data_IF_895189667292
#
_entry.id   IF_895189667292
#
_cell.length_a   1.000
_cell.length_b   1.000
_cell.length_c   1.000
_cell.angle_alpha   90.00
_cell.angle_beta   90.00
_cell.angle_gamma   90.00
#
_symmetry.space_group_name_H-M   'P 1'
#
loop_
_entity.id
_entity.type
_entity.pdbx_description
1 polymer ?
#
# COMPACT_ATOMS: atom_id res chain seq x y z
N UNK A 1 31.75 -80.78 53.24
CA UNK A 1 31.00 -80.98 53.87
C UNK A 1 29.96 -79.47 54.26
N UNK A 2 28.73 -80.21 53.56
CA UNK A 2 27.94 -78.81 53.39
C UNK A 2 26.92 -78.64 55.36
N UNK A 3 26.76 -77.36 55.00
CA UNK A 3 25.40 -76.58 55.58
C UNK A 3 25.88 -75.91 56.85
N UNK A 4 25.48 -74.69 57.40
CA UNK A 4 24.46 -74.03 57.66
C UNK A 4 24.64 -72.63 57.63
N UNK A 5 23.38 -72.15 57.78
CA UNK A 5 22.75 -70.84 57.33
C UNK A 5 22.26 -70.18 58.78
N UNK A 6 22.69 -68.89 59.49
CA UNK A 6 21.05 -68.24 59.24
C UNK A 6 22.11 -67.23 60.02
N UNK A 7 21.35 -65.52 59.86
CA UNK A 7 21.65 -63.73 59.72
C UNK A 7 21.25 -63.40 60.86
N UNK A 8 22.10 -62.58 61.23
CA UNK A 8 20.72 -60.71 61.61
C UNK A 8 22.27 -59.68 62.19
N UNK A 9 22.84 -59.10 60.70
CA UNK A 9 22.68 -57.51 61.66
C UNK A 9 23.49 -56.76 60.40
N UNK A 10 22.69 -55.56 59.64
CA UNK A 10 22.11 -54.61 60.85
C UNK A 10 22.73 -53.29 59.60
N UNK A 11 21.72 -52.41 59.79
CA UNK A 11 21.72 -50.83 59.49
C UNK A 11 21.75 -50.40 57.72
N UNK A 12 20.75 -49.43 57.68
CA UNK A 12 20.73 -48.47 56.98
C UNK A 12 22.01 -47.80 56.10
N UNK A 13 21.59 -47.67 54.51
CA UNK A 13 22.28 -46.05 53.88
C UNK A 13 20.98 -45.22 53.66
N UNK A 14 20.71 -44.38 53.31
CA UNK A 14 20.02 -43.14 53.22
C UNK A 14 20.61 -43.03 51.90
N UNK A 15 19.90 -43.14 50.58
CA UNK A 15 19.88 -42.96 48.77
C UNK A 15 18.84 -41.92 48.80
N UNK A 16 19.19 -40.65 49.31
CA UNK A 16 18.34 -39.35 49.04
C UNK A 16 17.62 -39.37 47.83
N UNK A 17 16.69 -39.26 46.77
CA UNK A 17 16.42 -39.32 45.60
C UNK A 17 16.46 -38.21 45.66
N UNK A 18 17.16 -37.82 44.79
CA UNK A 18 16.83 -35.91 44.57
C UNK A 18 15.88 -36.13 43.18
N UNK A 19 14.57 -35.71 43.50
CA UNK A 19 13.06 -35.27 43.20
C UNK A 19 13.41 -34.30 41.98
N UNK A 20 14.02 -34.90 40.71
CA UNK A 20 13.65 -34.24 39.38
C UNK A 20 12.27 -33.29 39.24
N UNK A 21 12.03 -32.51 38.39
CA UNK A 21 11.31 -31.41 38.80
C UNK A 21 10.31 -32.23 37.78
N UNK A 22 9.04 -32.25 38.21
CA UNK A 22 7.64 -32.72 37.24
C UNK A 22 7.89 -32.55 35.83
N UNK A 23 7.49 -33.47 35.46
CA UNK A 23 7.40 -33.23 33.78
C UNK A 23 6.52 -31.85 33.21
N UNK A 24 5.50 -31.65 34.46
CA UNK A 24 4.84 -30.60 34.04
C UNK A 24 5.73 -28.70 34.61
N UNK A 25 6.35 -29.56 35.83
CA UNK A 25 7.06 -27.72 35.56
C UNK A 25 8.40 -27.41 34.62
N UNK A 26 9.32 -28.95 33.82
CA UNK A 26 9.35 -28.67 32.91
C UNK A 26 9.34 -28.16 31.35
N UNK A 27 7.72 -28.52 31.62
CA UNK A 27 6.53 -28.17 30.68
C UNK A 27 6.18 -26.52 30.87
N UNK A 28 6.41 -26.09 32.06
CA UNK A 28 6.12 -24.83 32.31
C UNK A 28 7.38 -23.56 32.08
N UNK A 29 8.63 -24.82 32.36
CA UNK A 29 9.92 -23.76 32.38
C UNK A 29 9.90 -23.58 30.81
N UNK A 30 9.72 -24.68 30.23
CA UNK A 30 9.47 -24.57 28.28
C UNK A 30 8.48 -23.65 27.53
N UNK A 31 7.82 -23.39 28.15
CA UNK A 31 6.64 -22.37 28.02
C UNK A 31 6.70 -20.78 27.88
N UNK A 32 7.76 -20.64 29.37
CA UNK A 32 8.23 -19.95 29.82
C UNK A 32 9.52 -19.10 28.78
N UNK A 33 10.52 -19.98 28.58
CA UNK A 33 11.42 -20.00 27.47
C UNK A 33 11.03 -19.60 25.80
N UNK A 34 9.79 -20.64 25.49
CA UNK A 34 8.95 -20.15 24.67
C UNK A 34 8.47 -18.49 24.13
N UNK A 35 8.06 -18.23 25.36
CA UNK A 35 7.31 -16.62 25.34
C UNK A 35 9.13 -15.39 25.54
N UNK A 36 9.71 -15.93 26.27
CA UNK A 36 10.78 -14.85 26.70
C UNK A 36 11.62 -14.75 25.64
N UNK A 37 12.00 -15.62 24.58
CA UNK A 37 12.17 -15.60 23.57
C UNK A 37 11.24 -15.22 21.99
N UNK A 38 11.64 -13.81 21.80
CA UNK A 38 10.88 -13.55 20.69
C UNK A 38 11.05 -14.43 19.34
N UNK A 39 10.32 -14.61 18.61
CA UNK A 39 10.54 -15.64 17.68
C UNK A 39 11.84 -14.97 16.74
N UNK A 40 12.56 -14.54 16.82
CA UNK A 40 13.30 -14.23 15.45
C UNK A 40 12.60 -14.96 14.30
N UNK A 41 11.80 -14.47 13.62
CA UNK A 41 11.24 -14.89 12.27
C UNK A 41 12.90 -14.42 11.45
N UNK A 42 13.84 -15.42 11.22
CA UNK A 42 14.80 -15.31 10.13
C UNK A 42 13.93 -15.71 8.96
N UNK A 43 13.71 -14.30 8.48
CA UNK A 43 12.77 -14.31 6.87
C UNK A 43 13.65 -14.47 6.00
N UNK A 44 12.86 -15.33 4.94
CA UNK A 44 13.65 -15.81 3.67
C UNK A 44 14.15 -14.33 2.73
N UNK A 45 15.71 -14.43 2.70
CA UNK A 45 15.90 -12.76 2.20
C UNK A 45 16.24 -13.26 0.39
N UNK A 46 15.58 -14.06 0.19
CA UNK A 46 16.04 -14.67 -1.30
C UNK A 46 15.80 -13.31 -2.45
N UNK A 47 14.78 -12.78 -2.03
CA UNK A 47 14.68 -11.50 -2.90
C UNK A 47 15.51 -10.36 -3.04
N UNK A 48 16.19 -10.50 -1.93
CA UNK A 48 17.55 -9.49 -1.72
C UNK A 48 18.64 -10.09 -2.69
N UNK A 49 18.52 -11.81 -2.81
CA UNK A 49 20.00 -12.26 -3.49
C UNK A 49 19.76 -11.85 -5.23
N UNK A 50 18.00 -11.95 -5.04
CA UNK A 50 17.95 -11.50 -7.06
C UNK A 50 17.83 -10.55 -6.86
N UNK A 51 17.66 -9.41 -6.30
CA UNK A 51 17.61 -7.55 -6.77
C UNK A 51 19.39 -7.47 -6.64
N UNK A 52 20.53 -8.27 -6.11
CA UNK A 52 21.40 -7.52 -5.79
C UNK A 52 22.27 -8.45 -6.85
N UNK A 53 22.29 -9.38 -7.38
CA UNK A 53 22.20 -10.40 -8.80
C UNK A 53 22.34 -9.34 -9.74
N UNK A 54 20.81 -8.88 -10.17
CA UNK A 54 20.06 -8.15 -11.40
C UNK A 54 21.27 -6.45 -11.35
N UNK A 55 20.96 -5.96 -10.22
CA UNK A 55 22.09 -4.65 -10.08
C UNK A 55 23.29 -5.25 -10.50
N UNK A 56 23.81 -5.94 -10.48
CA UNK A 56 25.43 -6.31 -10.37
C UNK A 56 25.67 -6.65 -12.10
N UNK A 57 24.39 -6.75 -12.82
CA UNK A 57 24.65 -7.19 -14.19
C UNK A 57 23.65 -6.33 -14.84
N UNK A 58 22.97 -5.27 -14.57
CA UNK A 58 22.90 -4.15 -15.34
C UNK A 58 23.48 -3.53 -16.00
N UNK A 59 25.06 -3.40 -16.30
CA UNK A 59 25.73 -3.20 -17.40
C UNK A 59 26.12 -4.20 -18.02
N UNK A 60 25.94 -4.26 -19.48
CA UNK A 60 26.62 -5.35 -20.46
C UNK A 60 27.76 -5.37 -20.10
N UNK A 61 28.30 -5.68 -19.32
CA UNK A 61 30.25 -6.14 -18.60
C UNK A 61 30.82 -7.37 -19.35
N UNK A 62 31.98 -7.55 -19.92
CA UNK A 62 32.53 -8.84 -20.19
C UNK A 62 32.14 -10.15 -19.56
N UNK A 63 31.57 -11.16 -20.35
CA UNK A 63 31.38 -12.14 -19.88
C UNK A 63 31.64 -12.84 -18.40
N UNK A 64 33.38 -12.68 -18.08
CA UNK A 64 33.71 -12.29 -17.22
C UNK A 64 33.47 -11.54 -15.74
N UNK A 65 31.94 -10.64 -15.98
CA UNK A 65 31.95 -10.00 -15.29
C UNK A 65 30.43 -10.47 -14.78
N UNK A 66 29.98 -11.08 -15.62
CA UNK A 66 29.11 -11.93 -15.35
C UNK A 66 28.94 -13.08 -14.80
N UNK A 67 29.94 -14.21 -14.98
CA UNK A 67 30.35 -15.29 -14.02
C UNK A 67 30.37 -14.63 -12.86
N UNK A 68 31.57 -13.81 -12.53
CA UNK A 68 31.97 -13.30 -11.62
C UNK A 68 30.82 -13.26 -10.17
N UNK A 69 29.43 -12.45 -11.36
CA UNK A 69 28.14 -11.53 -10.54
C UNK A 69 27.47 -13.04 -10.20
N UNK A 70 27.12 -14.25 -10.89
CA UNK A 70 26.46 -15.51 -10.98
C UNK A 70 26.90 -15.95 -9.96
N UNK A 71 28.82 -16.05 -9.69
CA UNK A 71 29.42 -16.84 -8.42
C UNK A 71 28.69 -16.32 -6.97
N UNK A 72 28.38 -14.85 -6.58
CA UNK A 72 27.80 -14.15 -5.48
C UNK A 72 27.02 -14.45 -5.63
N UNK A 73 25.89 -14.65 -6.73
CA UNK A 73 24.50 -14.96 -6.47
C UNK A 73 24.19 -16.14 -5.83
N UNK A 74 24.92 -17.11 -6.46
CA UNK A 74 25.13 -18.41 -5.79
C UNK A 74 25.30 -18.56 -4.35
N UNK A 75 26.57 -17.96 -4.09
CA UNK A 75 26.69 -17.56 -2.53
C UNK A 75 25.60 -16.75 -1.51
N UNK A 76 25.21 -15.89 -2.22
CA UNK A 76 24.15 -15.25 -1.54
C UNK A 76 22.62 -16.52 -1.17
N UNK A 77 22.03 -17.51 -2.14
CA UNK A 77 21.34 -18.00 -2.19
C UNK A 77 21.45 -18.95 -1.18
N UNK A 78 22.44 -19.70 -1.08
CA UNK A 78 23.25 -21.02 -0.55
C UNK A 78 23.41 -20.17 1.05
N UNK A 79 23.36 -19.03 1.80
CA UNK A 79 23.40 -18.49 2.65
C UNK A 79 22.23 -18.44 3.32
N UNK A 80 21.09 -18.03 2.50
CA UNK A 80 19.88 -18.13 3.23
C UNK A 80 19.14 -19.68 2.68
N UNK A 81 19.49 -20.59 2.86
CA UNK A 81 18.80 -21.98 2.62
C UNK A 81 18.28 -22.45 3.61
N UNK A 82 18.58 -21.78 4.95
CA UNK A 82 18.05 -22.43 5.87
C UNK A 82 16.43 -21.50 6.76
N UNK A 83 16.40 -20.33 6.28
CA UNK A 83 15.41 -19.72 6.42
C UNK A 83 14.48 -19.48 5.11
N UNK A 84 15.06 -20.00 3.98
CA UNK A 84 14.25 -20.42 2.57
C UNK A 84 13.58 -21.23 1.91
N UNK A 85 13.56 -22.68 2.76
CA UNK A 85 13.07 -24.08 2.94
C UNK A 85 12.04 -24.04 2.36
N UNK A 86 10.64 -23.08 2.45
CA UNK A 86 9.92 -23.43 1.92
C UNK A 86 9.17 -22.40 1.08
N UNK A 87 10.14 -21.33 0.67
CA UNK A 87 10.12 -20.64 -0.32
C UNK A 87 10.25 -21.11 -1.80
N UNK A 88 9.57 -20.92 -2.57
CA UNK A 88 9.52 -21.42 -4.03
C UNK A 88 10.06 -20.61 -4.69
N UNK A 89 10.83 -19.03 -4.32
CA UNK A 89 11.78 -18.45 -5.25
C UNK A 89 12.97 -19.05 -4.99
N UNK A 90 12.94 -19.41 -3.72
CA UNK A 90 14.18 -19.65 -3.35
C UNK A 90 14.94 -20.98 -4.53
N UNK A 91 13.99 -22.06 -4.41
CA UNK A 91 14.30 -23.34 -5.02
C UNK A 91 13.97 -22.87 -6.63
N UNK A 92 13.38 -21.83 -7.24
CA UNK A 92 13.55 -21.44 -8.60
C UNK A 92 14.89 -20.65 -8.98
N UNK A 93 15.01 -19.80 -8.05
CA UNK A 93 16.33 -19.56 -8.28
C UNK A 93 17.95 -20.54 -8.07
N UNK A 94 17.30 -21.27 -7.04
CA UNK A 94 18.92 -22.50 -7.08
C UNK A 94 18.74 -23.13 -8.33
N UNK A 95 17.77 -23.05 -9.16
CA UNK A 95 17.47 -24.35 -10.31
C UNK A 95 18.09 -22.94 -11.37
N UNK A 96 17.56 -21.93 -11.25
CA UNK A 96 18.01 -20.97 -12.42
C UNK A 96 19.39 -20.71 -12.23
N UNK A 97 20.16 -20.53 -11.29
CA UNK A 97 21.76 -20.26 -11.41
C UNK A 97 22.64 -21.57 -11.64
N UNK A 98 21.98 -22.78 -11.27
CA UNK A 98 22.84 -23.42 -12.50
C UNK A 98 22.70 -23.79 -13.35
N UNK A 99 21.43 -23.42 -14.20
CA UNK A 99 21.55 -23.18 -15.43
C UNK A 99 21.78 -22.28 -16.36
N UNK A 100 22.14 -21.19 -15.38
CA UNK A 100 22.91 -19.72 -16.02
C UNK A 100 24.17 -20.15 -16.04
N UNK A 101 24.95 -20.98 -14.97
CA UNK A 101 25.98 -21.29 -15.02
C UNK A 101 26.41 -22.19 -16.07
N UNK A 102 25.95 -23.16 -16.28
CA UNK A 102 25.95 -24.11 -17.60
C UNK A 102 25.82 -23.24 -19.12
N UNK A 103 25.14 -22.51 -19.02
CA UNK A 103 24.91 -21.82 -20.48
C UNK A 103 25.85 -20.84 -20.89
N UNK A 104 26.31 -19.94 -19.92
CA UNK A 104 27.51 -19.47 -19.83
C UNK A 104 29.29 -19.92 -19.82
N UNK A 105 28.73 -21.21 -19.72
CA UNK A 105 30.24 -21.75 -19.44
C UNK A 105 31.07 -20.90 -18.34
N UNK A 106 30.19 -20.76 -17.34
CA UNK A 106 31.30 -20.32 -15.76
C UNK A 106 31.17 -21.27 -15.24
N UNK A 107 32.84 -21.21 -14.73
CA UNK A 107 33.23 -21.88 -13.67
C UNK A 107 32.85 -21.54 -11.99
N UNK A 108 32.52 -22.76 -11.28
CA UNK A 108 32.12 -22.74 -9.95
C UNK A 108 33.05 -22.29 -9.00
N UNK A 109 33.79 -22.28 -9.34
CA UNK A 109 35.31 -21.37 -8.77
C UNK A 109 35.49 -20.57 -9.39
N UNK A 110 36.06 -19.04 -8.28
CA UNK A 110 36.54 -17.87 -9.14
C UNK A 110 36.28 -16.70 -8.01
N UNK A 111 36.59 -15.88 -8.43
CA UNK A 111 36.50 -14.38 -7.80
C UNK A 111 34.72 -14.25 -7.63
N UNK A 112 34.68 -13.43 -6.43
CA UNK A 112 33.28 -12.69 -6.58
C UNK A 112 32.55 -11.43 -5.90
N UNK A 113 31.82 -10.72 -7.06
CA UNK A 113 31.83 -9.02 -6.18
C UNK A 113 31.49 -9.13 -4.74
N UNK A 114 32.69 -8.13 -3.81
CA UNK A 114 32.06 -8.44 -3.12
C UNK A 114 31.15 -7.45 -2.31
N UNK A 115 30.56 -7.80 -1.09
CA UNK A 115 28.95 -6.94 -0.76
C UNK A 115 29.67 -5.42 -0.60
N UNK A 116 29.32 -4.29 -1.38
CA UNK A 116 30.24 -3.20 -1.52
C UNK A 116 29.21 -2.82 0.25
N UNK A 117 30.56 -2.36 1.20
CA UNK A 117 30.21 -1.59 1.95
C UNK A 117 29.49 0.26 1.51
N UNK A 118 28.43 0.57 2.12
CA UNK A 118 27.92 1.52 2.05
C UNK A 118 28.95 3.00 1.87
N UNK A 119 28.94 3.33 0.58
CA UNK A 119 30.04 4.37 0.48
C UNK A 119 28.82 5.31 0.13
N UNK A 120 28.44 6.78 0.68
CA UNK A 120 27.78 7.36 0.16
C UNK A 120 28.04 8.10 -1.56
N UNK A 121 26.95 8.22 -2.43
CA UNK A 121 27.40 8.82 -3.72
C UNK A 121 27.77 10.25 -3.52
N UNK A 122 28.27 10.81 -4.41
CA UNK A 122 28.77 12.07 -4.22
C UNK A 122 28.00 13.02 -4.99
N UNK A 123 27.64 14.42 -4.33
CA UNK A 123 26.42 14.86 -4.83
C UNK A 123 25.86 15.02 -5.85
N UNK A 124 24.85 14.88 -7.08
CA UNK A 124 24.95 15.43 -8.06
C UNK A 124 24.83 16.56 -8.56
N UNK A 125 26.04 16.31 -9.67
CA UNK A 125 26.00 17.46 -10.23
C UNK A 125 25.30 17.94 -11.38
N UNK A 126 24.81 19.07 -11.61
CA UNK A 126 23.42 19.74 -12.62
C UNK A 126 24.12 19.29 -14.10
N UNK A 127 24.05 18.47 -15.06
CA UNK A 127 24.11 18.25 -16.46
C UNK A 127 22.88 18.94 -16.54
N UNK A 128 23.03 19.26 -17.84
CA UNK A 128 21.54 20.04 -18.54
C UNK A 128 21.39 19.21 -19.83
N UNK A 129 20.09 18.56 -19.67
CA UNK A 129 19.37 18.31 -20.41
C UNK A 129 19.78 17.84 -21.88
N UNK A 130 20.41 16.27 -21.85
CA UNK A 130 20.89 15.84 -22.92
C UNK A 130 19.55 14.50 -23.07
N UNK A 131 18.80 14.70 -23.69
CA UNK A 131 18.11 13.39 -24.44
C UNK A 131 17.95 12.28 -24.11
N UNK A 132 17.00 11.90 -23.01
CA UNK A 132 16.81 10.85 -22.57
C UNK A 132 16.29 9.95 -23.50
N UNK A 133 16.78 9.12 -24.54
CA UNK A 133 16.20 8.28 -25.73
C UNK A 133 14.80 7.60 -25.18
N UNK A 134 14.07 8.60 -25.87
CA UNK A 134 12.91 8.11 -25.85
C UNK A 134 12.27 6.35 -26.59
N UNK A 135 13.40 5.59 -25.98
CA UNK A 135 13.46 4.34 -27.50
C UNK A 135 12.19 3.14 -27.44
N UNK A 136 11.13 4.17 -27.13
CA UNK A 136 9.85 3.05 -27.21
C UNK A 136 9.02 3.74 -28.56
N UNK A 137 8.14 2.49 -29.26
CA UNK A 137 7.21 3.27 -30.33
C UNK A 137 6.42 4.22 -29.78
N UNK A 138 6.14 4.94 -30.70
CA UNK A 138 5.06 6.19 -30.29
C UNK A 138 3.82 5.53 -29.93
N UNK A 139 3.47 4.57 -30.31
CA UNK A 139 1.87 4.28 -29.75
C UNK A 139 2.06 3.02 -28.36
N UNK A 140 3.39 3.16 -27.95
CA UNK A 140 3.37 2.84 -26.62
C UNK A 140 3.56 3.93 -25.96
N UNK A 141 3.40 5.05 -25.89
CA UNK A 141 3.42 6.29 -25.04
C UNK A 141 1.63 7.02 -25.32
N UNK A 142 1.08 7.04 -24.13
CA UNK A 142 -0.34 7.59 -23.96
C UNK A 142 -0.63 8.71 -24.52
N UNK A 143 0.17 9.94 -24.20
CA UNK A 143 0.13 10.96 -24.41
C UNK A 143 0.93 11.52 -25.85
N UNK A 144 1.23 10.22 -26.67
CA UNK A 144 2.14 10.82 -27.52
C UNK A 144 1.27 10.12 -28.63
N UNK A 145 0.44 9.00 -28.02
CA UNK A 145 -0.59 8.30 -28.88
C UNK A 145 -1.56 8.83 -29.38
N UNK A 146 -2.32 10.08 -28.52
CA UNK A 146 -3.06 10.87 -28.92
C UNK A 146 -3.03 11.72 -30.00
N UNK A 147 -3.81 12.08 -31.07
CA UNK A 147 -3.63 12.84 -32.28
C UNK A 147 -3.46 13.78 -32.04
N UNK A 148 -2.10 14.37 -32.41
CA UNK A 148 -1.74 16.22 -32.63
C UNK A 148 -2.93 16.85 -32.36
N UNK A 149 -4.13 17.12 -32.76
CA UNK A 149 -5.64 17.69 -32.70
C UNK A 149 -6.25 17.19 -31.54
N UNK A 150 -6.32 16.36 -30.50
CA UNK A 150 -7.15 16.04 -29.13
C UNK A 150 -6.64 17.18 -28.48
N UNK A 151 -7.86 17.64 -27.60
CA UNK A 151 -7.27 18.49 -26.35
C UNK A 151 -6.43 17.29 -25.60
N UNK A 152 -5.73 17.63 -24.55
CA UNK A 152 -4.69 17.27 -23.65
C UNK A 152 -6.17 16.28 -22.83
N UNK A 153 -5.21 15.14 -22.16
CA UNK A 153 -5.89 14.28 -21.10
C UNK A 153 -6.21 14.77 -20.01
N UNK A 154 -7.60 14.86 -19.46
CA UNK A 154 -7.66 15.07 -18.10
C UNK A 154 -7.30 14.16 -16.87
N UNK A 155 -6.24 14.52 -16.28
CA UNK A 155 -5.94 13.76 -15.25
C UNK A 155 -6.27 14.42 -13.83
N UNK A 156 -6.92 13.05 -13.56
CA UNK A 156 -7.05 12.79 -11.96
C UNK A 156 -6.20 11.90 -11.37
N UNK A 157 -6.61 12.16 -10.11
CA UNK A 157 -5.66 11.65 -8.31
C UNK A 157 -6.47 11.02 -7.39
N UNK A 158 -6.17 9.87 -7.17
CA UNK A 158 -6.47 9.24 -5.98
C UNK A 158 -5.00 9.31 -4.81
N UNK A 159 -5.59 9.41 -3.63
CA UNK A 159 -4.70 9.25 -2.84
C UNK A 159 -5.21 8.19 -1.13
N UNK A 160 -4.28 7.56 -0.58
CA UNK A 160 -4.61 6.65 0.64
C UNK A 160 -3.38 6.65 1.32
N UNK A 161 -3.54 6.93 2.61
CA UNK A 161 -2.33 7.46 3.79
C UNK A 161 -3.53 7.76 5.07
N UNK A 162 -2.54 7.48 5.97
CA UNK A 162 -2.64 7.76 7.81
C UNK A 162 -3.53 6.31 8.14
N UNK A 163 -4.90 7.03 8.84
CA UNK A 163 -5.43 5.92 9.04
C UNK A 163 -6.81 5.72 8.39
N UNK A 164 -6.76 4.91 7.31
CA UNK A 164 -6.64 4.97 6.01
C UNK A 164 -7.89 6.36 5.40
N UNK A 165 -7.31 7.68 5.53
CA UNK A 165 -7.83 8.21 4.39
C UNK A 165 -7.46 8.04 3.31
N UNK A 166 -8.81 8.54 2.54
CA UNK A 166 -8.78 8.32 1.33
C UNK A 166 -9.80 9.23 0.55
N UNK A 167 -8.40 9.81 -0.49
CA UNK A 167 -9.01 10.71 -1.61
C UNK A 167 -9.04 9.99 -2.92
N UNK A 168 -10.51 10.11 -3.47
CA UNK A 168 -10.86 9.31 -4.28
C UNK A 168 -10.56 10.10 -5.75
N UNK A 169 -10.80 9.32 -7.05
CA UNK A 169 -11.06 10.15 -8.11
C UNK A 169 -11.68 11.17 -8.82
N UNK A 170 -12.90 11.53 -8.07
CA UNK A 170 -14.26 12.27 -7.87
C UNK A 170 -13.96 13.29 -6.81
N UNK A 171 -12.61 13.55 -6.13
CA UNK A 171 -12.33 14.49 -5.15
C UNK A 171 -12.82 13.95 -3.84
N UNK A 172 -13.72 13.24 -3.43
CA UNK A 172 -14.38 12.93 -2.48
C UNK A 172 -12.99 12.77 -1.69
N UNK A 173 -13.16 13.09 0.02
CA UNK A 173 -12.49 12.91 0.83
C UNK A 173 -13.33 12.21 2.00
N UNK A 174 -12.50 10.49 2.38
CA UNK A 174 -13.03 9.83 2.95
C UNK A 174 -12.41 8.87 3.87
N UNK A 175 -12.51 9.13 5.59
CA UNK A 175 -11.81 8.35 6.26
C UNK A 175 -12.46 6.73 6.63
N UNK A 176 -11.50 5.71 6.71
CA UNK A 176 -12.30 4.55 6.42
C UNK A 176 -11.42 3.26 7.31
N UNK A 177 -12.33 2.41 7.61
CA UNK A 177 -11.24 1.59 8.75
C UNK A 177 -10.97 0.38 7.73
N UNK A 178 -11.52 -0.25 6.81
CA UNK A 178 -11.69 -0.85 5.72
C UNK A 178 -9.84 -1.93 6.33
N UNK A 179 -10.15 -2.83 7.24
CA UNK A 179 -9.45 -3.19 7.48
C UNK A 179 -9.33 -4.63 6.73
N UNK A 180 -8.17 -5.12 6.70
CA UNK A 180 -7.96 -6.55 5.51
C UNK A 180 -7.66 -5.97 4.19
N UNK A 181 -7.92 -7.15 3.27
CA UNK A 181 -7.49 -6.74 1.96
C UNK A 181 -8.37 -5.83 1.18
N UNK A 182 -7.91 -4.67 0.53
CA UNK A 182 -9.08 -3.83 -0.72
C UNK A 182 -8.32 -3.68 -1.89
N UNK A 183 -9.19 -3.41 -2.76
CA UNK A 183 -9.01 -2.86 -4.13
C UNK A 183 -9.11 -1.78 -4.12
N UNK A 184 -7.83 -0.87 -4.70
CA UNK A 184 -8.06 0.46 -4.87
C UNK A 184 -8.50 1.14 -5.80
N UNK A 185 -7.69 0.50 -7.10
CA UNK A 185 -8.20 0.88 -8.32
C UNK A 185 -7.92 -0.80 -8.86
N UNK A 186 -9.17 -1.04 -10.07
CA UNK A 186 -8.70 -1.86 -10.86
C UNK A 186 -9.56 -1.74 -12.03
N UNK A 187 -9.06 -1.70 -13.22
CA UNK A 187 -9.60 -1.06 -14.60
C UNK A 187 -9.13 -2.59 -15.34
N UNK A 188 -9.23 -2.30 -16.82
CA UNK A 188 -8.22 -2.94 -17.66
C UNK A 188 -7.13 -2.70 -17.99
N UNK A 189 -6.43 -2.25 -17.52
CA UNK A 189 -4.39 -1.91 -17.28
C UNK A 189 -4.35 -2.14 -16.28
N UNK A 190 -5.09 -1.71 -14.86
CA UNK A 190 -4.01 -1.85 -13.70
C UNK A 190 -5.08 -2.78 -12.46
N UNK A 191 -4.15 -3.30 -11.85
CA UNK A 191 -5.24 -3.12 -10.33
C UNK A 191 -4.21 -3.21 -9.13
N UNK A 192 -4.95 -2.40 -8.48
CA UNK A 192 -3.86 -2.02 -7.10
C UNK A 192 -4.59 -2.73 -5.70
N UNK A 193 -4.05 -3.56 -4.84
CA UNK A 193 -4.59 -3.99 -3.93
C UNK A 193 -3.76 -3.86 -2.46
N UNK A 194 -4.76 -3.04 -1.70
CA UNK A 194 -3.89 -2.62 -0.08
C UNK A 194 -4.39 -4.05 1.11
N UNK A 195 -3.36 -4.01 1.88
CA UNK A 195 -4.11 -4.56 3.10
C UNK A 195 -3.43 -3.75 4.39
N UNK A 196 -4.88 -3.30 5.22
CA UNK A 196 -4.44 -2.66 6.27
C UNK A 196 -4.79 -3.16 7.34
N UNK A 197 -4.21 -3.24 8.81
CA UNK A 197 -3.49 -3.33 9.59
C UNK A 197 -3.75 -2.20 10.97
N UNK A 198 -4.81 -3.00 11.96
CA UNK A 198 -5.12 -1.87 13.27
C UNK A 198 -4.18 -1.60 13.44
N UNK A 199 -3.71 -0.56 13.91
CA UNK A 199 -2.59 0.23 14.71
C UNK A 199 -2.29 0.49 15.78
N UNK A 200 -3.79 0.04 16.50
CA UNK A 200 -3.50 -0.62 18.02
C UNK A 200 -4.45 -1.79 17.84
N UNK A 201 -4.08 -3.06 18.74
CA UNK A 201 -5.00 -3.69 19.08
C UNK A 201 -7.04 -3.53 19.78
N UNK A 202 -7.70 -3.54 18.93
CA UNK A 202 -8.96 -3.17 19.28
C UNK A 202 -9.76 -1.69 18.79
N UNK A 203 -8.65 -1.51 18.35
CA UNK A 203 -9.06 0.48 17.92
C UNK A 203 -9.45 0.60 16.93
N UNK A 204 -10.63 1.45 16.25
CA UNK A 204 -10.97 1.59 14.64
C UNK A 204 -9.93 1.74 13.83
N UNK A 205 -9.13 2.29 14.34
CA UNK A 205 -7.83 3.05 13.76
C UNK A 205 -7.11 1.38 12.84
N UNK A 206 -6.76 1.51 11.50
CA UNK A 206 -6.25 0.81 10.72
C UNK A 206 -4.91 1.74 9.68
N UNK A 207 -4.23 0.65 9.04
CA UNK A 207 -3.19 1.76 8.66
C UNK A 207 -2.50 0.13 7.10
N UNK A 208 -1.82 1.31 6.06
CA UNK A 208 -1.95 0.18 5.24
C UNK A 208 0.08 -0.42 5.20
N UNK A 209 -0.28 -1.53 5.30
CA UNK A 209 1.03 -2.00 5.93
C UNK A 209 1.94 -2.96 4.75
N UNK A 210 0.78 -3.42 3.65
CA UNK A 210 0.92 -4.42 2.59
C UNK A 210 0.26 -3.52 1.09
N UNK A 211 1.39 -3.44 -0.23
CA UNK A 211 0.62 -3.21 -1.17
C UNK A 211 1.14 -4.01 -2.58
N UNK A 212 0.36 -4.01 -3.34
CA UNK A 212 0.47 -5.05 -5.02
C UNK A 212 -0.07 -4.37 -5.74
N UNK A 213 0.70 -4.00 -6.86
CA UNK A 213 0.36 -3.27 -8.18
C UNK A 213 0.52 -4.43 -9.11
N UNK A 214 -0.38 -4.95 -9.79
CA UNK A 214 -0.40 -5.85 -11.15
C UNK A 214 -0.60 -5.13 -12.16
N UNK A 215 0.24 -4.50 -12.67
CA UNK A 215 0.07 -4.01 -14.60
C UNK A 215 -0.23 -4.73 -15.41
N UNK A 216 -1.37 -5.03 -15.75
CA UNK A 216 -1.59 -5.85 -17.18
C UNK A 216 -0.98 -5.86 -17.85
N UNK A 217 -1.19 -7.07 -18.89
CA UNK A 217 -0.55 -7.08 -20.05
C UNK A 217 -1.05 -5.74 -21.08
N UNK A 218 -0.24 -5.11 -21.81
CA UNK A 218 -0.48 -4.12 -23.18
C UNK A 218 0.39 -4.36 -24.13
N UNK A 219 -0.60 -4.90 -25.31
CA UNK A 219 -0.32 -4.85 -26.75
C UNK A 219 1.00 -5.35 -26.96
N UNK A 220 2.01 -4.77 -27.41
CA UNK A 220 3.39 -5.28 -27.80
C UNK A 220 4.09 -4.22 -27.17
N UNK A 221 3.74 -4.21 -25.75
CA UNK A 221 4.25 -3.02 -25.57
C UNK A 221 4.84 -3.25 -24.36
N UNK A 222 4.30 -3.82 -23.36
CA UNK A 222 4.74 -4.19 -21.85
C UNK A 222 3.79 -5.44 -21.33
N UNK A 223 4.86 -6.35 -20.87
CA UNK A 223 4.51 -8.01 -20.33
C UNK A 223 4.02 -7.30 -19.20
N UNK A 224 3.10 -8.32 -18.12
CA UNK A 224 2.70 -8.14 -16.85
C UNK A 224 3.56 -7.59 -16.10
N UNK A 225 3.54 -7.13 -14.67
CA UNK A 225 4.31 -6.64 -14.35
C UNK A 225 3.95 -6.59 -12.80
N UNK A 226 4.34 -6.74 -11.73
CA UNK A 226 3.73 -7.21 -10.17
C UNK A 226 5.22 -6.31 -9.43
N UNK A 227 4.22 -5.30 -8.75
CA UNK A 227 4.72 -4.61 -7.86
C UNK A 227 4.24 -5.08 -6.66
N UNK A 228 5.21 -5.40 -5.35
CA UNK A 228 4.90 -5.42 -3.97
C UNK A 228 5.68 -5.29 -3.32
N UNK A 229 5.14 -4.19 -2.19
CA UNK A 229 5.68 -3.32 -0.96
C UNK A 229 4.74 -3.80 0.43
N UNK A 230 5.76 -3.89 1.05
CA UNK A 230 5.53 -4.17 2.73
C UNK A 230 6.21 -3.49 3.51
N UNK A 231 5.78 -3.08 4.78
CA UNK A 231 6.40 -2.48 5.99
C UNK A 231 7.52 -3.16 5.85
N UNK A 232 8.52 -2.20 5.99
CA UNK A 232 10.21 -1.82 5.59
C UNK A 232 10.91 -2.74 5.01
N UNK A 233 9.93 -2.91 3.43
CA UNK A 233 10.44 -3.45 2.39
C UNK A 233 9.29 -2.82 0.96
N UNK A 234 10.17 -1.67 1.09
CA UNK A 234 10.24 -0.48 -0.30
C UNK A 234 11.10 -0.71 -1.64
N UNK A 235 10.92 -2.67 -2.44
CA UNK A 235 11.98 -2.73 -3.54
C UNK A 235 11.81 -1.52 -4.58
N UNK A 236 13.16 -1.31 -5.50
CA UNK A 236 12.92 0.06 -6.63
C UNK A 236 12.78 -1.32 -7.73
N UNK A 237 12.29 -2.23 -7.53
CA UNK A 237 12.14 -2.81 -8.54
C UNK A 237 10.76 -3.93 -8.88
N UNK A 238 10.18 -4.57 -9.83
CA UNK A 238 9.16 -5.35 -9.56
C UNK A 238 9.48 -6.71 -9.40
N UNK A 239 8.52 -7.62 -8.78
CA UNK A 239 8.88 -9.07 -8.38
C UNK A 239 9.84 -9.76 -8.69
N UNK A 240 9.88 -9.40 -10.46
CA UNK A 240 10.83 -10.29 -10.84
C UNK A 240 11.83 -9.65 -10.93
N UNK A 241 12.37 -8.90 -10.06
CA UNK A 241 13.70 -8.45 -9.89
C UNK A 241 14.07 -7.33 -11.28
N UNK A 242 13.10 -6.54 -12.01
CA UNK A 242 12.88 -5.71 -13.33
C UNK A 242 13.18 -4.51 -12.74
N UNK A 243 13.14 -3.48 -13.34
CA UNK A 243 13.02 -1.89 -13.36
C UNK A 243 12.39 -1.37 -14.36
N UNK A 244 12.03 -2.42 -15.57
CA UNK A 244 11.09 -2.23 -16.43
C UNK A 244 9.93 -2.74 -16.85
N UNK A 245 9.23 -2.56 -18.18
CA UNK A 245 8.09 -3.18 -18.51
C UNK A 245 8.58 -4.66 -18.92
N UNK A 246 9.74 -5.11 -19.38
CA UNK A 246 10.34 -6.25 -19.90
C UNK A 246 10.93 -6.16 -20.76
N UNK A 247 10.89 -7.10 -21.73
CA UNK A 247 11.75 -6.94 -22.75
C UNK A 247 11.63 -6.16 -24.50
N UNK A 248 10.35 -5.88 -24.79
CA UNK A 248 9.23 -5.52 -25.72
C UNK A 248 9.99 -3.75 -26.06
N UNK A 249 9.88 -3.72 -26.99
CA UNK A 249 9.94 -2.38 -27.98
C UNK A 249 9.59 -1.00 -27.02
N UNK A 250 8.11 -1.47 -25.96
CA UNK A 250 7.69 -0.71 -25.02
C UNK A 250 8.10 -0.35 -23.82
N UNK A 251 9.39 -1.78 -23.56
CA UNK A 251 9.15 -1.97 -22.29
C UNK A 251 9.79 -0.51 -21.39
N UNK A 252 10.40 0.34 -21.88
CA UNK A 252 10.87 1.51 -21.18
C UNK A 252 9.53 2.52 -20.60
N UNK A 253 8.35 2.44 -21.38
CA UNK A 253 7.36 3.06 -21.00
C UNK A 253 6.86 3.15 -19.77
N UNK A 254 7.13 1.62 -19.00
CA UNK A 254 7.17 1.34 -17.50
C UNK A 254 8.19 1.31 -17.10
N UNK A 255 8.46 2.11 -16.03
CA UNK A 255 9.62 1.87 -14.88
C UNK A 255 9.44 1.98 -13.72
N UNK A 256 10.33 1.75 -12.73
CA UNK A 256 10.40 1.84 -11.42
C UNK A 256 11.42 2.88 -10.74
N UNK A 257 11.27 4.57 -10.43
CA UNK A 257 12.12 5.36 -9.81
C UNK A 257 12.40 4.96 -8.32
N UNK A 258 13.71 4.81 -8.03
CA UNK A 258 13.77 5.27 -6.40
C UNK A 258 14.14 6.70 -6.04
N UNK A 259 13.45 7.42 -5.77
CA UNK A 259 13.38 8.74 -5.15
C UNK A 259 14.13 9.37 -3.90
N UNK A 260 13.78 8.61 -2.89
CA UNK A 260 14.74 8.41 -1.65
C UNK A 260 14.65 7.33 -1.66
N UNK A 261 16.27 5.98 -1.15
CA UNK A 261 15.86 5.12 -0.68
C UNK A 261 15.39 4.40 0.41
N UNK A 262 14.83 3.12 -0.03
CA UNK A 262 13.64 2.55 0.86
C UNK A 262 12.64 3.26 1.71
N UNK A 263 12.36 4.79 1.15
CA UNK A 263 11.06 5.56 1.60
C UNK A 263 10.22 5.77 0.46
N UNK A 264 10.82 6.22 -0.87
CA UNK A 264 9.90 6.73 -1.90
C UNK A 264 10.60 6.00 -2.95
N UNK A 265 9.45 5.36 -4.10
CA UNK A 265 9.54 4.94 -5.12
C UNK A 265 7.84 5.40 -5.75
N UNK A 266 8.35 5.76 -7.12
CA UNK A 266 7.87 6.28 -8.34
C UNK A 266 7.49 5.25 -9.40
N UNK A 267 6.44 4.75 -9.72
CA UNK A 267 5.98 3.98 -10.68
C UNK A 267 5.61 4.85 -11.97
N UNK A 268 6.47 5.18 -13.05
CA UNK A 268 5.96 5.60 -14.09
C UNK A 268 5.06 4.53 -15.76
N UNK A 269 4.07 4.35 -15.59
CA UNK A 269 2.89 4.14 -16.49
C UNK A 269 2.70 4.23 -17.65
N UNK A 270 3.63 5.32 -18.52
CA UNK A 270 3.51 6.37 -19.69
C UNK A 270 2.41 6.11 -20.85
N UNK A 271 3.05 4.50 -20.86
CA UNK A 271 1.70 3.84 -22.06
C UNK A 271 0.78 3.95 -21.66
N UNK A 272 0.09 3.90 -20.34
CA UNK A 272 -1.59 4.25 -20.03
C UNK A 272 -1.42 5.90 -19.40
N UNK A 273 -0.29 6.75 -19.58
CA UNK A 273 -0.41 8.35 -18.74
C UNK A 273 -0.33 8.18 -17.66
N UNK A 274 -0.29 6.88 -16.61
CA UNK A 274 -0.21 6.90 -14.98
C UNK A 274 0.70 7.00 -14.39
N UNK A 275 1.15 7.60 -13.34
CA UNK A 275 2.07 7.38 -12.36
C UNK A 275 1.48 7.25 -10.87
N UNK A 276 2.41 6.61 -10.16
CA UNK A 276 1.96 6.02 -9.23
C UNK A 276 3.25 6.64 -7.84
N UNK A 277 2.90 6.88 -6.83
CA UNK A 277 4.25 7.24 -5.49
C UNK A 277 3.46 6.27 -4.59
N UNK A 278 4.67 5.48 -4.03
CA UNK A 278 4.26 4.34 -2.84
C UNK A 278 5.61 5.11 -1.66
N UNK A 279 4.83 5.64 -0.70
CA UNK A 279 6.20 6.07 0.38
C UNK A 279 5.93 5.00 1.63
N UNK A 280 6.69 5.11 2.24
CA UNK A 280 6.76 4.44 3.55
C UNK A 280 7.02 5.52 4.35
N UNK A 281 5.93 5.47 5.54
CA UNK A 281 5.97 6.86 6.76
C UNK A 281 5.96 6.07 8.51
N UNK A 282 7.19 5.93 8.54
CA UNK A 282 6.99 5.34 9.67
C UNK A 282 6.82 3.60 9.51
N UNK A 283 5.75 3.08 9.97
CA UNK A 283 5.74 2.01 9.47
C UNK A 283 4.95 1.24 8.91
N UNK A 284 4.48 2.33 7.99
CA UNK A 284 2.78 2.11 7.35
C UNK A 284 3.28 3.05 6.05
N UNK A 285 2.35 2.76 5.12
CA UNK A 285 2.90 2.95 3.41
C UNK A 285 1.10 3.96 2.90
N UNK A 286 2.19 4.45 2.41
CA UNK A 286 0.95 5.71 1.68
C UNK A 286 1.10 5.50 0.47
N UNK A 287 0.01 5.52 -0.57
CA UNK A 287 -0.46 5.91 -2.20
C UNK A 287 -0.84 6.81 -2.79
N UNK A 288 -0.16 6.82 -3.60
CA UNK A 288 -1.10 8.28 -4.47
C UNK A 288 -1.06 7.55 -6.52
N UNK A 289 -2.17 8.45 -7.09
CA UNK A 289 -1.65 8.00 -8.28
C UNK A 289 -2.05 8.93 -8.87
N UNK A 290 -1.44 9.71 -10.11
CA UNK A 290 -2.46 10.01 -11.07
C UNK A 290 -2.62 9.38 -12.50
N UNK A 291 -3.87 9.41 -12.67
CA UNK A 291 -4.32 8.55 -14.40
C UNK A 291 -5.45 9.26 -14.55
N UNK A 292 -5.50 9.14 -16.38
CA UNK A 292 -5.91 10.09 -17.03
C UNK A 292 -7.68 9.32 -16.72
N UNK A 293 -8.55 10.33 -16.68
CA UNK A 293 -10.05 9.84 -16.79
C UNK A 293 -10.37 8.85 -17.30
N UNK A 294 -10.06 8.85 -19.01
CA UNK A 294 -10.41 7.21 -19.65
C UNK A 294 -9.65 6.32 -19.29
N UNK A 295 -8.40 6.20 -18.83
CA UNK A 295 -8.37 5.15 -18.28
C UNK A 295 -8.70 4.50 -16.74
N UNK A 296 -9.17 5.79 -15.80
CA UNK A 296 -10.19 5.51 -14.60
C UNK A 296 -11.41 5.09 -15.08
N UNK A 297 -12.29 5.13 -15.91
CA UNK A 297 -13.26 4.95 -16.86
C UNK A 297 -13.09 3.47 -17.36
N UNK A 298 -12.25 3.03 -18.00
CA UNK A 298 -12.13 1.90 -18.16
C UNK A 298 -12.14 0.33 -17.57
N UNK A 299 -13.26 0.38 -16.90
CA UNK A 299 -14.02 -0.77 -15.89
C UNK A 299 -14.32 -1.89 -16.93
N UNK A 300 -13.79 -3.05 -16.62
CA UNK A 300 -14.53 -3.93 -17.40
C UNK A 300 -16.13 -4.63 -17.27
N UNK A 301 -17.18 -4.64 -18.23
CA UNK A 301 -18.01 -4.97 -17.96
C UNK A 301 -18.81 -6.06 -17.17
N UNK A 302 -18.24 -7.11 -16.88
CA UNK A 302 -18.06 -8.03 -15.68
C UNK A 302 -17.77 -7.64 -14.54
N UNK A 303 -17.14 -6.69 -14.39
CA UNK A 303 -16.86 -6.36 -13.19
C UNK A 303 -17.52 -4.73 -12.61
N UNK A 304 -18.05 -4.21 -13.04
CA UNK A 304 -19.41 -3.04 -12.72
C UNK A 304 -19.83 -3.07 -11.69
N UNK A 305 -20.08 -4.39 -10.99
CA UNK A 305 -20.55 -4.86 -9.66
C UNK A 305 -20.07 -5.06 -8.47
N UNK A 306 -18.42 -4.61 -8.90
CA UNK A 306 -17.82 -4.67 -7.67
C UNK A 306 -16.75 -3.18 -7.56
N UNK A 307 -16.91 -3.51 -5.89
CA UNK A 307 -16.34 -1.97 -5.47
C UNK A 307 -14.78 -1.80 -5.41
N UNK A 308 -14.24 -0.87 -5.98
CA UNK A 308 -13.28 -0.02 -5.89
C UNK A 308 -13.04 1.00 -5.45
N UNK A 309 -12.34 1.56 -4.17
CA UNK A 309 -12.00 2.47 -3.37
C UNK A 309 -12.00 3.96 -3.87
N UNK A 310 -11.06 4.07 -5.34
CA UNK A 310 -10.58 5.48 -5.34
C UNK A 310 -11.34 6.13 -6.32
N UNK A 311 -12.31 4.74 -7.08
CA UNK A 311 -13.16 5.17 -8.12
C UNK A 311 -14.59 5.85 -6.76
N UNK A 312 -15.02 4.67 -5.75
CA UNK A 312 -16.50 4.55 -5.93
C UNK A 312 -16.59 5.14 -4.07
N UNK A 313 -15.35 5.10 -3.23
CA UNK A 313 -14.95 5.57 -1.85
C UNK A 313 -15.47 4.20 -1.01
N UNK A 314 -15.20 4.32 0.63
CA UNK A 314 -15.55 2.95 1.12
C UNK A 314 -16.89 3.04 1.06
N UNK A 315 -17.10 1.38 1.35
CA UNK A 315 -18.38 0.99 1.57
C UNK A 315 -18.90 1.80 2.76
N UNK A 316 -20.72 1.91 3.13
CA UNK A 316 -20.91 3.09 4.25
C UNK A 316 -20.75 2.77 5.59
N UNK A 317 -20.84 1.50 5.31
CA UNK A 317 -19.98 0.49 6.88
C UNK A 317 -18.99 0.49 7.30
N UNK A 318 -18.11 1.32 6.32
CA UNK A 318 -16.63 1.41 6.53
C UNK A 318 -15.85 2.33 6.51
N UNK A 319 -16.55 3.64 6.77
CA UNK A 319 -16.72 5.30 6.73
C UNK A 319 -16.65 5.06 8.38
N UNK A 320 -15.53 6.04 8.39
CA UNK A 320 -15.51 6.82 9.81
C UNK A 320 -16.31 8.27 9.95
N UNK A 321 -16.83 8.61 10.68
CA UNK A 321 -17.54 9.96 10.71
C UNK A 321 -16.76 10.63 11.56
N UNK A 322 -15.84 11.13 11.14
CA UNK A 322 -14.77 12.36 11.41
C UNK A 322 -15.36 13.57 13.03
N UNK A 323 -16.69 13.62 12.57
CA UNK A 323 -17.39 14.68 13.02
C UNK A 323 -18.31 14.29 14.60
N UNK A 324 -18.49 13.16 14.41
CA UNK A 324 -18.79 12.33 15.25
C UNK A 324 -17.38 12.14 16.67
N UNK A 325 -16.35 11.78 16.21
CA UNK A 325 -15.18 11.30 16.65
C UNK A 325 -14.68 12.86 17.09
N UNK A 326 -14.38 14.01 16.35
CA UNK A 326 -14.24 15.76 16.82
C UNK A 326 -14.89 15.81 18.11
N UNK A 327 -16.45 15.68 17.81
CA UNK A 327 -17.18 16.13 18.96
C UNK A 327 -16.45 15.30 19.97
N UNK A 328 -16.58 14.27 20.63
CA UNK A 328 -16.49 13.26 21.33
C UNK A 328 -15.02 13.86 21.83
N UNK A 329 -13.89 14.12 20.91
CA UNK A 329 -12.90 14.32 21.22
C UNK A 329 -12.32 16.22 22.06
N UNK A 330 -13.57 16.94 21.86
CA UNK A 330 -13.32 18.32 22.27
C UNK A 330 -14.57 18.09 23.35
N UNK A 331 -15.57 17.40 23.59
CA UNK A 331 -16.40 17.72 24.91
C UNK A 331 -15.80 16.85 26.13
N UNK A 332 -15.52 15.60 25.76
CA UNK A 332 -14.44 14.60 26.09
C UNK A 332 -13.05 15.37 27.25
N UNK A 333 -12.63 16.54 28.34
CA UNK A 333 -11.86 16.24 28.59
C UNK A 333 -11.08 15.41 29.68
N UNK A 334 -11.06 13.88 28.78
CA UNK A 334 -10.63 12.60 29.41
C UNK A 334 -11.82 11.76 29.53
N UNK A 335 -11.60 11.16 28.53
CA UNK A 335 -11.70 9.78 27.72
C UNK A 335 -10.68 8.89 28.45
N UNK A 336 -10.87 9.37 29.54
CA UNK A 336 -9.71 7.96 30.50
C UNK A 336 -10.27 6.95 30.23
N UNK A 337 -10.71 6.56 29.08
CA UNK A 337 -11.12 4.74 28.99
C UNK A 337 -10.00 4.17 29.88
N UNK A 338 -11.02 3.46 30.74
CA UNK A 338 -9.76 2.50 31.81
C UNK A 338 -9.34 1.52 30.72
N UNK A 339 -8.08 1.91 30.98
CA UNK A 339 -7.20 0.89 29.60
C UNK A 339 -6.90 1.44 28.53
N UNK A 340 -6.89 2.88 28.06
CA UNK A 340 -5.68 3.28 26.87
C UNK A 340 -4.53 3.78 28.02
N UNK A 341 -3.03 4.09 27.43
CA UNK A 341 -2.01 4.55 28.20
C UNK A 341 -2.66 6.00 28.47
N UNK A 342 -1.27 6.44 29.35
CA UNK A 342 -1.15 8.21 29.68
C UNK A 342 -0.89 8.61 28.80
N UNK A 343 -0.33 8.10 27.32
CA UNK A 343 0.17 8.72 25.88
C UNK A 343 -0.14 9.30 25.09
N UNK A 344 -2.20 9.68 24.60
CA UNK A 344 -2.72 10.04 24.00
C UNK A 344 -2.75 11.69 23.88
N UNK A 345 -2.88 11.61 22.44
CA UNK A 345 -2.39 13.36 22.25
C UNK A 345 -4.03 13.77 22.83
N UNK A 346 -4.10 15.23 23.20
CA UNK A 346 -5.07 16.11 23.08
C UNK A 346 -5.59 16.61 21.77
N UNK A 347 -7.32 17.07 21.88
CA UNK A 347 -7.36 17.84 20.40
C UNK A 347 -6.55 18.74 20.25
N UNK A 348 -6.13 19.86 21.14
CA UNK A 348 -5.44 21.26 20.89
C UNK A 348 -4.06 20.68 20.70
N UNK A 349 -3.56 19.52 21.27
CA UNK A 349 -1.98 19.35 21.18
C UNK A 349 -1.69 18.42 19.75
N UNK A 350 -3.03 17.82 19.75
CA UNK A 350 -2.83 17.37 17.98
C UNK A 350 -3.27 18.41 16.69
N UNK A 351 -4.06 19.12 17.42
CA UNK A 351 -3.94 20.48 16.26
C UNK A 351 -2.52 21.17 16.20
N UNK A 352 -2.38 21.62 17.00
CA UNK A 352 -0.72 22.47 17.61
C UNK A 352 0.39 21.69 16.84
N UNK A 353 0.77 20.53 16.80
CA UNK A 353 1.26 19.27 16.43
C UNK A 353 1.01 19.67 14.69
N UNK A 354 -0.11 19.41 14.23
CA UNK A 354 -0.33 19.07 12.72
C UNK A 354 -0.28 20.39 11.91
N UNK A 355 -0.16 21.07 12.67
CA UNK A 355 0.19 22.85 12.48
C UNK A 355 1.03 23.28 11.48
N UNK A 356 2.23 22.72 12.46
CA UNK A 356 3.77 22.83 12.22
C UNK A 356 3.93 22.30 10.34
N UNK A 357 3.32 21.34 9.99
CA UNK A 357 3.71 21.09 8.80
C UNK A 357 2.46 21.40 7.82
N UNK A 358 1.28 21.23 8.14
CA UNK A 358 -0.29 21.29 7.76
C UNK A 358 -0.71 22.98 7.78
N UNK A 359 0.08 23.78 7.29
CA UNK A 359 -0.49 25.05 8.39
C UNK A 359 -2.29 25.49 7.91
N UNK A 360 -2.79 25.32 7.06
CA UNK A 360 -3.42 24.98 6.02
C UNK A 360 -4.83 23.92 6.97
N UNK A 361 -5.88 24.26 7.51
CA UNK A 361 -7.06 23.72 8.53
C UNK A 361 -7.65 22.79 7.09
N UNK A 362 -7.40 22.42 5.81
CA UNK A 362 -8.30 21.41 5.27
C UNK A 362 -8.26 19.95 5.49
N UNK A 363 -8.86 19.15 4.48
CA UNK A 363 -8.95 18.25 4.90
C UNK A 363 -7.68 17.42 5.05
N UNK A 364 -6.51 17.38 4.64
CA UNK A 364 -5.09 16.91 5.10
C UNK A 364 -4.79 17.31 6.44
N UNK A 365 -4.94 18.40 6.75
CA UNK A 365 -5.41 19.05 8.43
C UNK A 365 -5.79 18.09 9.35
N UNK A 366 -7.12 18.00 8.74
CA UNK A 366 -8.38 17.63 9.60
C UNK A 366 -7.57 15.90 9.62
N UNK A 367 -7.23 15.09 8.62
CA UNK A 367 -6.65 13.29 8.62
C UNK A 367 -5.90 13.48 9.51
N UNK A 368 -4.57 14.58 9.19
CA UNK A 368 -3.46 14.49 10.27
C UNK A 368 -3.96 14.55 12.01
N UNK A 369 -5.32 15.54 12.06
CA UNK A 369 -6.07 15.35 13.51
C UNK A 369 -6.29 13.98 14.14
N UNK A 370 -7.12 13.49 12.91
CA UNK A 370 -7.73 11.97 13.73
C UNK A 370 -6.54 11.19 13.89
N UNK A 371 -5.75 11.06 12.90
CA UNK A 371 -4.84 10.38 12.91
C UNK A 371 -3.94 10.64 14.24
N UNK A 372 -3.61 11.42 14.87
CA UNK A 372 -2.91 11.58 16.32
C UNK A 372 -3.99 11.19 17.47
N UNK A 373 -4.99 11.38 17.35
CA UNK A 373 -5.96 11.39 18.21
C UNK A 373 -6.84 9.76 18.31
N UNK A 374 -6.60 8.91 17.25
CA UNK A 374 -7.11 7.66 17.09
C UNK A 374 -5.82 6.93 17.35
N UNK A 375 -4.59 7.17 16.77
CA UNK A 375 -3.27 6.36 17.24
C UNK A 375 -2.64 6.38 18.25
N UNK A 376 -1.94 8.05 18.83
CA UNK A 376 -1.48 8.43 19.33
C UNK A 376 0.03 8.89 18.86
N UNK A 377 0.55 7.75 17.67
CA UNK A 377 1.52 8.02 16.57
C UNK A 377 2.02 9.08 15.97
N UNK A 378 3.05 9.71 16.03
CA UNK A 378 3.47 11.21 15.46
C UNK A 378 3.65 11.22 13.95
N UNK A 379 4.03 9.86 13.73
CA UNK A 379 4.56 9.80 12.27
C UNK A 379 3.48 9.89 11.19
N UNK A 380 2.06 9.77 12.18
CA UNK A 380 1.24 9.98 10.86
C UNK A 380 1.33 11.63 10.41
N UNK A 381 1.10 12.21 11.16
CA UNK A 381 1.76 13.94 10.75
C UNK A 381 2.57 13.85 9.53
N UNK A 382 3.43 13.19 9.45
CA UNK A 382 4.27 12.82 7.93
C UNK A 382 3.63 12.49 7.27
N UNK A 383 2.29 11.64 7.25
CA UNK A 383 1.65 10.98 5.96
C UNK A 383 0.84 11.82 5.60
N UNK A 384 0.06 12.58 6.29
CA UNK A 384 -0.47 13.38 5.92
C UNK A 384 0.00 14.50 5.44
N UNK A 385 0.95 15.21 5.90
CA UNK A 385 1.95 15.86 4.87
C UNK A 385 2.21 15.58 3.75
N UNK A 386 3.03 14.24 3.07
CA UNK A 386 3.53 13.58 2.27
C UNK A 386 2.09 13.30 1.07
N UNK A 387 0.88 13.17 1.93
CA UNK A 387 -0.15 13.13 1.06
C UNK A 387 -0.37 14.28 -0.01
N UNK A 388 -0.16 15.04 1.21
CA UNK A 388 -0.54 16.57 0.41
C UNK A 388 0.49 17.14 -0.88
N UNK A 389 1.53 16.68 -0.35
CA UNK A 389 3.07 17.03 -1.47
C UNK A 389 2.68 16.27 -2.55
N UNK A 390 2.22 14.97 -2.43
CA UNK A 390 1.85 14.07 -4.00
C UNK A 390 0.94 14.91 -4.56
N UNK A 391 -0.51 15.23 -4.17
CA UNK A 391 -0.99 16.12 -4.91
C UNK A 391 -0.96 17.57 -5.38
N UNK A 392 -0.06 18.00 -4.89
CA UNK A 392 0.35 19.15 -5.43
C UNK A 392 1.23 18.71 -6.63
N UNK A 393 1.82 17.54 -6.43
CA UNK A 393 2.98 17.06 -7.71
C UNK A 393 1.62 16.39 -8.86
N UNK A 394 0.92 15.75 -8.37
CA UNK A 394 0.03 14.91 -8.99
C UNK A 394 -0.87 15.20 -9.79
N UNK A 395 -1.75 16.13 -8.93
CA UNK A 395 -3.37 16.54 -9.57
C UNK A 395 -2.58 18.19 -10.33
N UNK A 396 -4.00 17.82 -11.48
CA UNK A 396 -3.23 18.67 -12.63
C UNK A 396 -3.96 19.78 -12.64
N UNK A 397 -5.32 20.13 -11.64
CA UNK A 397 -5.99 20.93 -10.91
C UNK A 397 -5.40 22.06 -9.89
N UNK A 398 -4.98 22.71 -9.71
CA UNK A 398 -4.34 23.47 -8.20
C UNK A 398 -5.32 23.96 -7.27
N UNK A 399 -6.36 24.06 -7.89
CA UNK A 399 -8.00 24.43 -6.91
C UNK A 399 -8.24 23.55 -6.50
N UNK A 400 -7.81 21.90 -6.73
CA UNK A 400 -8.41 20.75 -5.98
C UNK A 400 -7.05 20.07 -5.08
N UNK A 401 -5.84 21.16 -4.51
CA UNK A 401 -5.24 20.68 -4.23
C UNK A 401 -5.65 20.71 -2.29
N UNK A 402 -6.09 22.40 -1.84
CA UNK A 402 -7.19 22.23 -1.12
C UNK A 402 -8.37 21.32 -1.28
N UNK A 403 -9.37 21.04 -0.11
CA UNK A 403 -10.43 20.63 0.06
C UNK A 403 -10.84 20.74 1.14
N UNK A 404 -11.63 21.47 1.45
CA UNK A 404 -12.89 22.19 3.19
C UNK A 404 -13.91 20.86 3.19
N UNK A 405 -13.86 21.25 4.57
CA UNK A 405 -15.45 20.67 5.31
C UNK A 405 -16.38 20.88 4.45
N UNK A 406 -16.73 21.79 3.71
CA UNK A 406 -18.13 22.85 3.35
C UNK A 406 -18.07 22.25 1.81
N UNK A 407 -16.96 21.90 1.15
CA UNK A 407 -16.94 21.43 -0.18
C UNK A 407 -17.25 20.07 -0.68
N UNK A 408 -17.00 19.30 0.01
CA UNK A 408 -16.73 17.96 0.25
C UNK A 408 -17.76 17.19 0.10
N UNK A 409 -19.09 18.22 1.28
CA UNK A 409 -20.56 17.80 0.94
C UNK A 409 -21.43 18.67 -0.14
N UNK A 410 -21.30 19.70 -0.73
CA UNK A 410 -21.62 20.30 -1.77
C UNK A 410 -22.18 19.73 -2.84
N UNK A 411 -20.98 18.69 -3.48
CA UNK A 411 -21.45 17.42 -3.93
C UNK A 411 -22.94 16.20 -4.17
N UNK A 412 -22.69 16.17 -3.23
CA UNK A 412 -24.28 15.21 -2.49
C UNK A 412 -25.46 16.11 -2.21
N UNK A 413 -25.83 17.54 -2.11
CA UNK A 413 -26.64 17.99 -2.16
C UNK A 413 -27.09 18.76 -2.76
N UNK A 414 -27.59 18.17 -4.59
CA UNK A 414 -27.96 19.21 -5.04
C UNK A 414 -29.75 19.17 -4.33
N UNK A 415 -30.37 19.79 -4.42
CA UNK A 415 -31.38 19.93 -3.72
C UNK A 415 -32.11 19.78 -4.86
N UNK A 416 -33.10 18.74 -4.52
CA UNK A 416 -34.25 17.98 -4.96
C UNK A 416 -35.41 18.49 -4.58
N UNK A 417 -35.39 19.81 -5.23
CA UNK A 417 -36.72 21.10 -4.97
C UNK A 417 -36.55 21.21 -6.28
N UNK A 418 -37.48 19.68 -7.20
CA UNK A 418 -38.75 19.67 -8.06
C UNK A 418 -39.83 18.97 -8.03
N UNK A 419 -40.08 18.06 -6.64
CA UNK A 419 -40.73 17.33 -6.79
C UNK A 419 -41.95 17.56 -6.22
N UNK A 420 -41.60 18.55 -4.65
CA UNK A 420 -42.76 18.76 -3.88
C UNK A 420 -43.64 19.81 -4.58
N UNK A 421 -43.66 20.91 -5.46
CA UNK A 421 -44.36 21.70 -6.62
C UNK A 421 -45.36 21.03 -7.41
N UNK A 422 -44.30 19.76 -8.33
CA UNK A 422 -45.19 19.01 -9.23
C UNK A 422 -46.22 18.30 -8.02
N UNK A 423 -46.13 18.02 -7.37
CA UNK A 423 -46.97 17.13 -6.32
C UNK A 423 -48.48 18.19 -6.02
N UNK A 424 -47.78 19.20 -5.36
CA UNK A 424 -49.04 20.39 -5.49
C UNK A 424 -49.62 20.68 -6.29
N UNK A 425 -49.07 20.94 -7.17
CA UNK A 425 -50.03 21.64 -8.19
C UNK A 425 -50.99 20.26 -8.85
N UNK A 426 -50.60 19.12 -9.32
CA UNK A 426 -50.99 17.87 -9.70
C UNK A 426 -52.11 18.20 -8.74
N UNK A 427 -52.30 17.66 -7.62
CA UNK A 427 -53.22 17.72 -6.75
C UNK A 427 -53.94 18.51 -6.33
N UNK A 428 -53.66 19.82 -6.54
CA UNK A 428 -54.80 21.44 -7.22
C UNK A 428 -55.30 21.42 -8.23
N UNK A 429 -54.61 20.78 -9.37
CA UNK A 429 -55.66 21.00 -10.31
C UNK A 429 -56.49 19.70 -10.48
N UNK A 430 -55.87 18.66 -9.87
CA UNK A 430 -57.09 17.29 -9.54
C UNK A 430 -58.46 18.08 -8.47
N UNK A 431 -58.01 18.66 -7.84
CA UNK A 431 -59.29 19.26 -6.57
C UNK A 431 -60.18 20.29 -7.93
N UNK A 432 -59.18 21.52 -8.83
CA UNK A 432 -60.42 22.19 -9.94
C UNK A 432 -61.02 21.08 -10.75
N UNK A 433 -60.54 19.99 -11.07
CA UNK A 433 -61.47 19.24 -11.97
C UNK A 433 -62.50 18.75 -11.54
N UNK A 434 -62.57 18.29 -9.97
CA UNK A 434 -63.42 17.66 -9.37
C UNK A 434 -64.52 18.89 -9.32
N UNK A 435 -64.97 19.78 -8.36
CA UNK A 435 -65.17 21.13 -8.13
C UNK A 435 -66.24 22.16 -9.32
N UNK A 436 -65.38 21.70 -10.36
CA UNK A 436 -65.81 22.36 -11.62
C UNK A 436 -67.07 22.10 -12.23
N UNK A 437 -68.35 22.90 -11.86
CA UNK A 437 -69.59 22.48 -12.50
C UNK A 437 -69.69 22.19 -13.54
N UNK A 438 -70.27 21.10 -14.20
CA UNK A 438 -70.67 21.00 -15.69
C UNK A 438 -71.72 22.15 -16.10
N UNK A 439 -71.45 22.96 -17.01
CA UNK A 439 -72.07 23.70 -17.93
C UNK A 439 -73.57 22.70 -18.58
N UNK A 440 -74.61 23.56 -17.65
CA UNK A 440 -76.06 22.60 -18.43
C UNK A 440 -76.37 23.21 -19.38
N UNK A 441 -76.12 22.47 -20.54
CA UNK A 441 -76.62 22.77 -21.61
C UNK A 441 -77.92 22.82 -21.84
N UNK A 442 -78.56 23.86 -21.98
CA UNK A 442 -79.98 24.48 -21.78
C UNK A 442 -80.56 24.09 -23.97
N UNK A 443 -81.10 23.08 -23.84
CA UNK A 443 -81.78 22.89 -25.00
C UNK A 443 -81.85 24.47 -25.77
N UNK A 444 -82.33 24.21 -27.29
CA UNK A 444 -83.01 24.59 -28.29
C UNK A 444 -83.21 23.79 -29.34
N UNK A 445 -84.97 23.79 -29.81
CA UNK A 445 -85.76 23.07 -30.68
C UNK A 445 -84.90 23.13 -32.13
#
# INVERSE_FOLDING_TARGET
MEREVRPRAGWMVMGKGAGGPSALEVGKILVVFLCLFPSVSLQCKILKCNSEFWASTSSSGPEEEFCTALRAYNNCVRRTARTCRGDLAYHSAQHGIEDLMSQNNCSKEGPTTQPRARTPPPPPQLQPDSQERSDGPEQCHYERSLHRQSSPPNYTHCGFFGDPHLRTFSDDFQTCKVEGAWPLVHNKYLSVQVTNTPVVPGSSATATSKLTIIFKNFQECVDQKMYHAETDELPAAFADGSKNGGDRHGANTLRIVEKVPGQQVEIHARYIGTTIVVRQVGRYLTFAVRMPEEVVNSVEDRDNQDLYLCLHGCPANQRIDFRTFRARAVEGHGLSRTGSPPHGFTYKAAMAKCKERLPVEDLYFQSCVFDLLSSGDVNFTMAAYYAFEDVKMLHSNKDKYHIYEKDAFGSNAAPRGSDVFSLVLLNFLAVLFIYSPLPTSSSLC
#
